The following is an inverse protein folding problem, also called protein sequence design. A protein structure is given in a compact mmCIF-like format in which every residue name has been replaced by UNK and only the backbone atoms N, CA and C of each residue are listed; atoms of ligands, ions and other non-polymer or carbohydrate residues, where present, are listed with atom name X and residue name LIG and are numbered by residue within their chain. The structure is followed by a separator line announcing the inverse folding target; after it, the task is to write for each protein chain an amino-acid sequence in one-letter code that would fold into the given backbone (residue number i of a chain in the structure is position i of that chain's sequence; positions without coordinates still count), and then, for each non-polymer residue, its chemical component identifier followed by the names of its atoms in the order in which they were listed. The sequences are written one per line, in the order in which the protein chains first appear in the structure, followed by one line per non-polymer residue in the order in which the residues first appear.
data_IF_711991893863
#
_entry.id   IF_711991893863
#
_cell.length_a   1.000
_cell.length_b   1.000
_cell.length_c   1.000
_cell.angle_alpha   90.00
_cell.angle_beta   90.00
_cell.angle_gamma   90.00
#
_symmetry.space_group_name_H-M   'P 1'
#
loop_
_entity.id
_entity.type
_entity.pdbx_description
1 polymer ?
#
# COMPACT_ATOMS: atom_id res chain seq x y z
N UNK A 1 23.90 -15.29 13.31
CA UNK A 1 24.42 -16.64 13.31
C UNK A 1 25.67 -16.96 12.39
N UNK A 2 26.98 -17.50 13.04
CA UNK A 2 28.09 -17.50 12.44
C UNK A 2 27.68 -19.15 10.95
N UNK A 3 27.94 -18.35 9.78
CA UNK A 3 28.12 -19.46 8.96
C UNK A 3 28.66 -20.51 8.95
N UNK A 4 28.47 -21.81 9.11
CA UNK A 4 29.98 -22.82 9.18
C UNK A 4 30.24 -23.06 7.71
N UNK A 5 31.63 -23.61 7.22
CA UNK A 5 32.34 -23.70 6.16
C UNK A 5 31.65 -24.51 5.47
N UNK A 6 30.73 -25.72 5.65
CA UNK A 6 30.17 -26.74 4.94
C UNK A 6 28.64 -25.78 4.33
N UNK A 7 28.65 -25.11 4.97
CA UNK A 7 26.81 -24.37 4.84
C UNK A 7 27.70 -23.15 3.72
N UNK A 8 28.77 -22.65 4.28
CA UNK A 8 29.23 -21.77 2.81
C UNK A 8 29.49 -22.58 1.78
N UNK A 9 30.05 -23.07 1.90
CA UNK A 9 30.61 -24.48 0.48
C UNK A 9 28.77 -24.51 -0.30
N UNK A 10 28.09 -25.24 0.52
CA UNK A 10 26.92 -25.40 -0.34
C UNK A 10 26.43 -23.92 -0.82
N UNK A 11 26.40 -23.27 -0.22
CA UNK A 11 25.74 -21.60 -0.65
C UNK A 11 26.45 -21.14 -2.04
N UNK A 12 27.75 -21.42 -2.14
CA UNK A 12 28.59 -20.63 -3.03
C UNK A 12 28.25 -21.81 -4.09
N UNK A 13 27.95 -23.00 -4.49
CA UNK A 13 27.75 -24.17 -5.21
C UNK A 13 26.42 -23.95 -6.21
N UNK A 14 25.47 -23.07 -5.04
CA UNK A 14 24.18 -23.24 -5.29
C UNK A 14 24.50 -21.54 -6.36
N UNK A 15 24.61 -20.54 -5.50
CA UNK A 15 25.12 -19.21 -6.46
C UNK A 15 26.05 -19.42 -7.42
N UNK A 16 26.90 -20.00 -7.84
CA UNK A 16 27.45 -20.33 -8.78
C UNK A 16 26.86 -21.11 -10.03
N UNK A 17 26.06 -22.07 -9.72
CA UNK A 17 25.56 -22.70 -10.47
C UNK A 17 24.02 -21.69 -11.35
N UNK A 18 23.39 -20.73 -10.33
CA UNK A 18 22.53 -20.45 -10.93
C UNK A 18 22.84 -18.77 -11.81
N UNK A 19 24.25 -18.10 -11.37
CA UNK A 19 24.78 -17.22 -11.65
C UNK A 19 25.48 -17.11 -13.21
N UNK A 20 26.18 -18.74 -13.30
CA UNK A 20 26.92 -18.68 -14.08
C UNK A 20 28.61 -18.49 -13.72
N UNK A 21 28.81 -17.74 -12.62
CA UNK A 21 29.74 -17.25 -12.42
C UNK A 21 30.77 -17.34 -10.93
N UNK A 22 31.84 -17.62 -11.47
CA UNK A 22 32.33 -18.17 -9.32
C UNK A 22 32.54 -16.79 -9.18
N UNK A 23 32.51 -17.22 -7.94
CA UNK A 23 32.36 -16.18 -6.72
C UNK A 23 33.43 -16.19 -5.65
N UNK A 24 34.13 -15.27 -4.91
CA UNK A 24 34.95 -15.33 -3.49
C UNK A 24 34.07 -15.82 -2.23
N UNK A 25 34.72 -16.25 -1.37
CA UNK A 25 34.10 -16.62 -0.06
C UNK A 25 33.52 -15.55 0.68
N UNK A 26 33.94 -14.42 0.57
CA UNK A 26 33.51 -13.11 1.08
C UNK A 26 32.08 -12.52 0.39
N UNK A 27 32.00 -12.68 -0.83
CA UNK A 27 30.62 -12.65 -1.51
C UNK A 27 29.87 -13.26 -1.38
N UNK A 28 29.91 -14.87 -1.33
CA UNK A 28 29.19 -16.01 -0.77
C UNK A 28 28.38 -15.28 0.99
N UNK A 29 29.28 -15.11 1.76
CA UNK A 29 28.70 -14.70 2.82
C UNK A 29 28.00 -13.04 2.89
N UNK A 30 28.53 -12.60 1.70
CA UNK A 30 27.67 -11.03 1.90
C UNK A 30 25.99 -11.71 1.20
N UNK A 31 25.96 -12.23 0.54
CA UNK A 31 24.93 -12.67 -0.36
C UNK A 31 24.56 -13.63 0.31
N UNK A 32 24.55 -14.30 1.09
CA UNK A 32 23.79 -15.47 2.21
C UNK A 32 23.21 -14.49 3.47
N UNK A 33 24.12 -13.28 3.95
CA UNK A 33 23.75 -12.31 4.80
C UNK A 33 22.25 -11.57 4.43
N UNK A 34 22.43 -10.76 3.01
CA UNK A 34 21.09 -10.26 2.94
C UNK A 34 20.38 -11.17 2.82
N UNK A 35 20.27 -12.73 2.16
CA UNK A 35 19.14 -13.08 1.84
C UNK A 35 18.74 -13.84 3.29
N UNK A 36 19.41 -13.90 4.24
CA UNK A 36 18.99 -14.17 5.31
C UNK A 36 18.45 -12.99 6.11
N UNK A 37 18.80 -11.38 5.65
CA UNK A 37 17.59 -10.03 6.39
C UNK A 37 16.48 -10.14 5.66
N UNK A 38 16.44 -10.70 4.68
CA UNK A 38 15.55 -10.17 3.77
C UNK A 38 14.13 -11.43 4.02
N UNK A 39 14.76 -12.83 4.21
CA UNK A 39 13.88 -13.97 4.63
C UNK A 39 13.74 -13.56 6.29
N UNK A 40 14.40 -12.24 6.91
CA UNK A 40 13.97 -12.52 8.61
C UNK A 40 12.75 -11.42 8.60
N UNK A 41 13.15 -10.21 7.37
CA UNK A 41 12.29 -9.40 7.41
C UNK A 41 10.33 -9.86 6.62
N UNK A 42 10.29 -10.91 6.25
CA UNK A 42 9.21 -11.90 5.36
C UNK A 42 8.69 -12.26 6.71
N UNK A 43 9.39 -13.25 7.43
CA UNK A 43 9.07 -13.49 8.40
C UNK A 43 8.28 -12.44 9.84
N UNK A 44 8.95 -11.56 9.97
CA UNK A 44 8.77 -10.71 10.98
C UNK A 44 7.25 -9.76 10.38
N UNK A 45 7.42 -9.17 8.84
CA UNK A 45 6.25 -9.17 8.39
C UNK A 45 4.80 -9.66 8.72
N UNK A 46 5.18 -11.09 8.48
CA UNK A 46 4.30 -12.13 8.41
C UNK A 46 3.74 -12.59 9.43
N UNK A 47 4.40 -12.73 10.80
CA UNK A 47 4.08 -12.54 12.26
C UNK A 47 3.23 -11.59 12.72
N UNK A 48 3.68 -10.38 12.12
CA UNK A 48 2.76 -9.03 12.75
C UNK A 48 1.56 -9.05 11.86
N UNK A 49 1.25 -9.64 10.73
CA UNK A 49 0.10 -9.45 10.27
C UNK A 49 -0.58 -10.20 11.06
N UNK A 50 -0.24 -11.14 11.05
CA UNK A 50 -1.06 -12.93 11.89
C UNK A 50 -1.67 -12.47 13.11
N UNK A 51 -0.78 -11.65 14.26
CA UNK A 51 -0.70 -10.94 15.63
C UNK A 51 -2.14 -9.89 15.15
N UNK A 52 -2.14 -8.96 14.07
CA UNK A 52 -3.67 -8.37 13.63
C UNK A 52 -4.56 -8.95 13.61
N UNK A 53 -4.42 -10.28 12.34
CA UNK A 53 -5.77 -10.78 11.97
C UNK A 53 -6.20 -11.40 13.69
N UNK A 54 -5.67 -11.83 14.66
CA UNK A 54 -5.66 -12.80 15.76
C UNK A 54 -6.62 -11.56 16.56
N UNK A 55 -5.89 -10.60 16.38
CA UNK A 55 -6.81 -8.95 17.44
C UNK A 55 -7.45 -9.03 16.74
N UNK A 56 -7.95 -8.77 15.40
CA UNK A 56 -9.08 -8.87 14.96
C UNK A 56 -10.65 -9.86 15.26
N UNK A 57 -9.85 -10.91 15.68
CA UNK A 57 -11.12 -11.76 16.65
C UNK A 57 -11.41 -11.38 17.42
N UNK A 58 -10.75 -10.64 18.33
CA UNK A 58 -10.70 -9.98 19.66
C UNK A 58 -11.73 -8.52 19.45
N UNK A 59 -11.30 -7.83 19.00
CA UNK A 59 -12.00 -7.06 18.19
C UNK A 59 -12.68 -6.71 16.89
N UNK A 60 -13.37 -7.30 16.54
CA UNK A 60 -14.45 -7.38 15.24
C UNK A 60 -14.69 -5.91 14.71
N UNK A 61 -14.57 -5.01 15.30
CA UNK A 61 -15.03 -3.71 14.99
C UNK A 61 -13.44 -2.93 14.56
N UNK A 62 -12.58 -3.61 14.88
CA UNK A 62 -11.28 -2.95 14.81
C UNK A 62 -11.05 -2.27 16.38
N UNK A 63 -9.60 -2.56 16.21
CA UNK A 63 -9.14 -1.14 17.59
C UNK A 63 -7.70 -0.25 16.83
N UNK A 64 -7.19 0.54 17.97
CA UNK A 64 -6.15 1.53 17.72
C UNK A 64 -4.68 0.73 17.55
N UNK A 65 -3.81 1.20 16.87
CA UNK A 65 -2.37 0.37 17.08
C UNK A 65 -1.37 1.21 17.98
N UNK A 66 -0.75 -0.21 18.66
CA UNK A 66 -0.07 0.25 19.73
C UNK A 66 1.30 1.28 18.66
N UNK A 67 1.66 2.59 19.76
CA UNK A 67 2.88 3.07 19.39
C UNK A 67 3.51 2.39 19.50
N UNK A 68 4.81 1.72 18.13
CA UNK A 68 5.72 1.54 17.67
C UNK A 68 6.38 2.72 17.42
N UNK A 69 7.93 2.50 17.83
CA UNK A 69 9.09 3.07 17.10
C UNK A 69 8.52 3.82 14.91
N UNK A 70 7.66 3.11 15.00
CA UNK A 70 7.34 3.23 13.24
C UNK A 70 5.70 4.19 13.66
N UNK A 71 6.20 5.13 12.16
CA UNK A 71 5.41 6.16 11.48
C UNK A 71 4.36 5.26 10.58
N UNK A 72 3.20 5.05 10.92
CA UNK A 72 1.79 4.99 10.33
C UNK A 72 1.20 5.63 9.29
N UNK A 73 1.19 4.89 8.17
CA UNK A 73 0.20 5.80 6.87
C UNK A 73 -1.24 5.01 7.31
N UNK A 74 -2.16 6.22 6.76
CA UNK A 74 -3.72 6.21 6.59
C UNK A 74 -3.49 5.52 5.21
N UNK A 75 -4.31 4.36 4.90
CA UNK A 75 -4.29 4.01 3.18
C UNK A 75 -5.05 4.92 2.30
N UNK A 76 -5.87 5.53 3.28
CA UNK A 76 -6.86 6.27 2.15
C UNK A 76 -6.46 7.56 1.96
N UNK A 77 -5.99 8.31 2.81
CA UNK A 77 -5.60 9.99 3.14
C UNK A 77 -4.14 9.93 2.33
N UNK A 78 -3.01 8.95 2.80
CA UNK A 78 -1.62 9.01 3.29
C UNK A 78 -1.14 9.67 4.14
N UNK A 79 -1.76 10.63 4.95
CA UNK A 79 -1.17 11.34 6.08
C UNK A 79 -0.99 10.54 7.36
N UNK A 80 0.76 10.56 7.99
CA UNK A 80 0.89 9.92 8.66
C UNK A 80 0.21 10.41 10.02
N UNK A 81 0.31 8.89 10.58
CA UNK A 81 -0.73 8.99 11.42
C UNK A 81 0.01 7.93 12.95
N UNK A 82 0.23 8.72 14.26
CA UNK A 82 0.32 7.69 15.50
C UNK A 82 -0.46 6.90 15.82
N UNK A 83 -0.27 6.17 16.80
CA UNK A 83 -1.03 4.93 17.70
C UNK A 83 -2.37 5.22 17.78
N UNK A 84 -2.58 6.01 18.74
CA UNK A 84 -3.93 7.05 18.78
C UNK A 84 -4.78 7.09 18.04
N UNK A 85 -3.85 7.33 16.59
CA UNK A 85 -5.01 8.14 15.72
C UNK A 85 -5.38 7.23 14.49
N UNK A 86 -4.97 6.15 14.98
CA UNK A 86 -5.05 4.56 14.27
C UNK A 86 -6.06 3.89 14.11
N UNK A 87 -6.79 3.25 13.11
CA UNK A 87 -7.87 2.48 13.16
C UNK A 87 -7.72 1.35 12.55
N UNK A 88 -7.23 0.24 12.67
CA UNK A 88 -7.38 -1.14 12.17
C UNK A 88 -8.89 -2.05 12.09
N UNK A 89 -9.00 -2.31 10.93
CA UNK A 89 -10.27 -3.33 11.35
C UNK A 89 -10.07 -3.91 9.92
N UNK A 90 -11.15 -4.94 9.64
CA UNK A 90 -11.19 -6.01 8.74
C UNK A 90 -10.87 -4.91 6.97
N UNK A 91 -11.21 -4.24 6.98
CA UNK A 91 -10.55 -3.20 5.79
C UNK A 91 -9.41 -2.86 5.65
N UNK A 92 -8.43 -2.89 7.04
CA UNK A 92 -7.13 -2.24 6.64
C UNK A 92 -6.44 -1.40 7.62
N UNK A 93 -5.24 -0.54 7.47
CA UNK A 93 -5.42 0.81 8.57
C UNK A 93 -5.60 1.93 7.91
N UNK A 94 -6.14 2.92 8.80
CA UNK A 94 -6.81 4.23 7.98
C UNK A 94 -6.63 5.26 9.68
N UNK A 95 -6.87 6.63 9.57
CA UNK A 95 -6.74 7.43 10.39
C UNK A 95 -8.19 7.85 10.83
N UNK A 96 -8.39 8.33 12.27
CA UNK A 96 -9.63 8.22 12.97
C UNK A 96 -10.49 9.37 11.68
N UNK A 97 -10.11 10.37 11.18
CA UNK A 97 -11.41 10.76 10.19
C UNK A 97 -11.41 9.74 8.75
N UNK A 98 -10.48 9.21 8.62
CA UNK A 98 -10.97 8.62 7.17
C UNK A 98 -12.13 7.07 7.76
N UNK A 99 -11.53 7.06 9.15
CA UNK A 99 -12.60 6.13 9.93
C UNK A 99 -14.04 6.29 9.93
N UNK A 100 -13.96 7.79 10.61
CA UNK A 100 -15.78 8.29 10.55
C UNK A 100 -16.46 8.97 9.42
N UNK A 101 -15.59 9.20 7.97
CA UNK A 101 -16.28 9.18 6.97
C UNK A 101 -16.82 7.53 6.30
N UNK A 102 -15.92 6.63 7.20
CA UNK A 102 -16.74 5.55 6.71
C UNK A 102 -17.81 5.22 7.52
N UNK A 103 -17.69 5.46 8.79
CA UNK A 103 -18.94 4.88 9.56
C UNK A 103 -20.38 6.00 9.65
N UNK A 104 -20.16 7.39 9.16
CA UNK A 104 -20.61 8.06 7.68
C UNK A 104 -21.58 7.75 7.07
N UNK A 105 -20.98 6.52 6.50
CA UNK A 105 -21.23 5.97 4.65
C UNK A 105 -20.90 7.36 3.47
N UNK A 106 -20.12 8.22 4.34
CA UNK A 106 -19.50 9.04 2.99
C UNK A 106 -18.59 8.21 1.86
N UNK A 107 -18.02 7.14 2.30
CA UNK A 107 -17.11 6.64 1.56
C UNK A 107 -17.08 5.02 1.71
N UNK A 108 -16.99 4.48 0.91
CA UNK A 108 -17.41 2.42 1.20
C UNK A 108 -15.56 2.14 2.18
N UNK A 109 -15.90 1.14 3.01
CA UNK A 109 -14.52 0.82 3.56
C UNK A 109 -13.55 0.28 2.85
N UNK A 110 -14.05 -0.26 2.14
CA UNK A 110 -13.49 -1.36 0.81
C UNK A 110 -12.30 -0.71 0.26
N UNK A 111 -12.51 0.39 -0.02
CA UNK A 111 -11.53 1.31 -0.78
C UNK A 111 -9.98 1.34 0.09
N UNK A 112 -10.58 0.87 1.22
CA UNK A 112 -9.15 1.40 1.81
C UNK A 112 -7.90 -0.15 1.74
N UNK A 113 -8.91 -1.39 1.03
CA UNK A 113 -7.76 -2.58 0.67
C UNK A 113 -8.14 -2.80 -0.18
N UNK A 114 -8.24 -1.92 -1.23
CA UNK A 114 -8.04 -2.11 -2.99
C UNK A 114 -8.33 -0.65 -3.29
N UNK A 115 -6.90 -0.25 -3.89
CA UNK A 115 -6.45 1.38 -4.39
C UNK A 115 -6.98 1.63 -5.96
N UNK A 116 -7.36 0.20 -6.47
CA UNK A 116 -8.40 -0.08 -7.87
C UNK A 116 -9.85 0.49 -8.06
N UNK A 117 -9.80 0.78 -6.75
CA UNK A 117 -11.49 0.95 -6.26
C UNK A 117 -11.75 2.66 -6.99
N UNK A 118 -10.90 3.63 -6.89
CA UNK A 118 -11.22 4.73 -6.76
C UNK A 118 -9.68 5.33 -7.09
N UNK A 119 -9.81 6.57 -7.32
CA UNK A 119 -8.85 7.76 -7.47
C UNK A 119 -8.58 8.90 -6.79
N UNK A 120 -7.53 9.41 -6.71
CA UNK A 120 -7.30 11.07 -5.91
C UNK A 120 -7.34 11.77 -6.78
N UNK A 121 -6.99 12.98 -7.13
CA UNK A 121 -7.31 14.40 -7.07
C UNK A 121 -5.80 14.15 -8.31
N UNK A 122 -4.90 13.66 -7.71
CA UNK A 122 -3.98 14.12 -8.92
C UNK A 122 -3.41 12.48 -9.70
N UNK A 123 -4.30 11.60 -9.42
CA UNK A 123 -4.57 10.97 -10.52
C UNK A 123 -5.54 10.75 -11.97
N UNK A 124 -6.22 12.01 -11.45
CA UNK A 124 -7.45 12.55 -12.68
C UNK A 124 -6.20 13.17 -13.80
N UNK A 125 -5.46 13.48 -12.53
CA UNK A 125 -4.42 14.15 -14.00
C UNK A 125 -3.33 13.35 -14.68
N UNK A 126 -2.83 12.45 -14.07
CA UNK A 126 -1.77 11.73 -14.45
C UNK A 126 -2.50 10.15 -15.13
N UNK A 127 -3.14 9.65 -14.65
CA UNK A 127 -3.75 8.34 -15.40
C UNK A 127 -5.03 8.91 -16.36
N UNK A 128 -5.68 9.85 -16.22
CA UNK A 128 -6.90 10.34 -17.07
C UNK A 128 -6.57 11.72 -17.71
N UNK A 129 -5.43 12.37 -17.51
CA UNK A 129 -5.33 13.60 -18.36
C UNK A 129 -6.13 14.51 -17.75
N UNK A 130 -6.90 14.60 -16.62
CA UNK A 130 -7.77 15.77 -16.41
C UNK A 130 -7.56 17.15 -15.58
N UNK A 131 -7.19 18.18 -15.89
CA UNK A 131 -6.96 19.19 -15.02
C UNK A 131 -7.84 19.26 -13.93
N UNK A 132 -6.93 19.67 -12.56
CA UNK A 132 -7.82 19.84 -11.59
C UNK A 132 -8.74 21.08 -11.60
N UNK A 133 -8.75 22.12 -12.69
CA UNK A 133 -10.01 22.93 -13.10
C UNK A 133 -11.17 22.48 -14.05
N UNK A 134 -10.59 21.26 -14.96
CA UNK A 134 -11.56 20.43 -15.47
C UNK A 134 -12.11 19.81 -14.64
N UNK A 135 -11.83 18.90 -13.59
CA UNK A 135 -12.11 18.10 -12.45
C UNK A 135 -13.32 18.63 -12.07
N UNK A 136 -12.99 20.30 -11.27
CA UNK A 136 -13.90 21.10 -10.88
C UNK A 136 -15.10 21.40 -11.90
N UNK A 137 -15.05 21.52 -12.95
CA UNK A 137 -16.33 21.76 -13.90
C UNK A 137 -16.92 20.53 -13.93
N UNK A 138 -16.45 19.52 -14.21
CA UNK A 138 -17.04 18.01 -14.51
C UNK A 138 -17.90 17.58 -12.91
N UNK A 139 -17.57 18.11 -12.04
CA UNK A 139 -18.30 17.86 -10.71
C UNK A 139 -19.37 18.77 -10.66
N UNK A 140 -19.12 19.85 -11.21
CA UNK A 140 -20.46 20.97 -10.58
C UNK A 140 -21.53 20.91 -11.98
N UNK A 141 -21.14 20.13 -13.13
CA UNK A 141 -21.95 19.58 -14.19
C UNK A 141 -22.60 17.81 -13.91
N UNK A 142 -22.43 17.60 -12.48
CA UNK A 142 -22.63 15.94 -12.25
C UNK A 142 -22.13 14.91 -12.93
N UNK A 143 -20.92 15.13 -13.78
CA UNK A 143 -20.29 14.35 -14.57
C UNK A 143 -19.25 13.70 -14.19
N UNK A 144 -18.77 14.06 -12.91
CA UNK A 144 -18.12 13.30 -12.25
C UNK A 144 -18.29 13.53 -10.41
N UNK A 145 -18.31 12.84 -10.32
CA UNK A 145 -18.91 12.37 -8.82
C UNK A 145 -17.89 12.31 -7.93
N UNK A 146 -17.91 12.82 -6.55
CA UNK A 146 -16.97 12.83 -5.59
C UNK A 146 -17.38 12.92 -4.53
N UNK A 147 -16.38 12.35 -3.21
CA UNK A 147 -16.90 12.53 -2.09
C UNK A 147 -15.57 13.04 -1.29
N UNK A 148 -16.22 14.45 -0.61
CA UNK A 148 -15.34 15.07 0.01
C UNK A 148 -15.25 14.99 1.62
N UNK A 149 -13.85 14.18 1.66
CA UNK A 149 -13.61 13.64 3.17
C UNK A 149 -13.23 14.65 4.35
N UNK A 150 -14.64 14.71 5.02
CA UNK A 150 -14.21 15.96 6.45
C UNK A 150 -13.41 15.40 7.56
N UNK A 151 -12.25 16.45 8.00
CA UNK A 151 -12.09 16.23 9.39
C UNK A 151 -12.85 16.51 10.49
N UNK A 152 -12.42 16.59 11.71
CA UNK A 152 -13.09 16.96 12.91
C UNK A 152 -14.03 17.97 12.81
N UNK A 153 -13.72 19.18 12.58
CA UNK A 153 -13.96 20.56 12.48
C UNK A 153 -14.95 20.71 11.29
N UNK A 154 -15.41 19.43 10.36
CA UNK A 154 -16.33 19.37 9.41
C UNK A 154 -15.49 19.94 7.75
N UNK A 155 -13.96 20.57 8.08
CA UNK A 155 -13.54 20.91 6.58
C UNK A 155 -13.28 19.69 5.84
N UNK A 156 -13.17 20.12 4.32
CA UNK A 156 -13.14 19.03 3.31
C UNK A 156 -11.48 19.05 3.76
N UNK A 157 -10.56 17.88 3.68
CA UNK A 157 -9.34 17.44 3.43
C UNK A 157 -9.01 16.76 2.93
N UNK A 158 -9.26 15.78 2.14
CA UNK A 158 -9.33 15.05 1.09
C UNK A 158 -10.39 14.89 0.03
N UNK A 159 -10.11 14.23 -1.12
CA UNK A 159 -11.31 13.45 -2.16
C UNK A 159 -10.82 12.74 -3.10
N UNK A 160 -12.12 12.30 -3.07
CA UNK A 160 -12.51 10.56 -3.40
C UNK A 160 -13.40 10.29 -4.25
N UNK A 161 -12.49 9.75 -5.70
CA UNK A 161 -13.70 9.47 -6.57
C UNK A 161 -13.48 7.66 -6.97
N UNK A 162 -14.81 7.87 -6.39
CA UNK A 162 -15.13 6.28 -7.07
C UNK A 162 -15.12 5.61 -8.21
N UNK A 163 -14.88 4.71 -8.54
CA UNK A 163 -14.67 3.88 -9.81
C UNK A 163 -15.95 3.69 -10.07
N UNK A 164 -16.44 2.99 -9.19
CA UNK A 164 -18.41 2.12 -9.43
C UNK A 164 -19.60 3.05 -9.47
N UNK A 165 -19.17 4.62 -9.39
CA UNK A 165 -19.53 5.33 -9.50
C UNK A 165 -19.51 6.50 -10.46
N UNK A 166 -18.61 6.30 -10.94
CA UNK A 166 -17.72 7.04 -12.52
C UNK A 166 -17.89 6.23 -13.34
N UNK A 167 -18.18 5.20 -13.57
CA UNK A 167 -17.74 3.62 -14.41
C UNK A 167 -18.45 4.54 -16.31
N UNK A 168 -19.34 5.49 -16.24
CA UNK A 168 -19.72 6.45 -17.42
C UNK A 168 -19.15 7.35 -18.15
N UNK A 169 -18.64 7.86 -17.20
CA UNK A 169 -17.60 9.08 -17.36
C UNK A 169 -16.25 8.46 -17.64
N UNK A 170 -15.89 6.83 -16.81
CA UNK A 170 -14.52 6.65 -17.37
C UNK A 170 -14.52 5.90 -18.60
N UNK A 171 -15.20 5.52 -18.90
CA UNK A 171 -16.00 5.29 -20.59
C UNK A 171 -15.42 6.42 -21.31
N UNK A 172 -15.80 7.49 -21.46
CA UNK A 172 -15.43 8.63 -22.20
C UNK A 172 -14.44 9.21 -22.35
N UNK A 173 -13.53 9.15 -21.51
CA UNK A 173 -11.86 8.75 -21.06
C UNK A 173 -10.94 8.50 -21.59
N UNK A 174 -11.91 7.01 -22.46
CA UNK A 174 -10.63 6.23 -22.70
C UNK A 174 -9.88 5.45 -21.77
N UNK A 175 -10.14 5.78 -20.26
CA UNK A 175 -9.53 4.66 -19.51
C UNK A 175 -9.40 3.37 -19.89
N UNK A 176 -7.75 2.99 -20.27
CA UNK A 176 -8.01 1.29 -20.15
C UNK A 176 -7.69 1.09 -18.53
N UNK A 177 -8.28 0.04 -18.05
CA UNK A 177 -8.25 -0.73 -16.08
C UNK A 177 -6.43 -1.04 -16.44
N UNK A 178 -6.16 -0.38 -16.09
CA UNK A 178 -4.23 -0.94 -15.71
C UNK A 178 -4.69 -2.40 -14.72
N UNK A 179 -4.61 -3.37 -15.21
CA UNK A 179 -4.53 -4.76 -14.33
C UNK A 179 -3.48 -4.17 -13.60
N UNK A 180 -3.71 -3.84 -12.29
CA UNK A 180 -2.80 -3.31 -11.61
C UNK A 180 -2.13 -4.38 -10.59
N UNK A 181 -1.43 -5.54 -11.68
CA UNK A 181 -0.72 -6.31 -11.38
C UNK A 181 0.41 -5.07 -10.93
N UNK A 182 1.05 -5.13 -9.79
CA UNK A 182 2.34 -4.51 -9.42
C UNK A 182 3.52 -5.38 -10.25
N UNK A 183 3.72 -4.96 -11.21
CA UNK A 183 4.62 -5.44 -11.75
C UNK A 183 6.03 -5.24 -10.90
N UNK A 184 6.70 -6.22 -9.81
CA UNK A 184 7.82 -5.65 -9.51
C UNK A 184 8.77 -5.38 -10.33
N UNK A 185 8.97 -4.05 -10.48
CA UNK A 185 9.75 -3.77 -11.76
C UNK A 185 11.23 -3.99 -11.52
N UNK A 186 11.59 -5.83 -11.64
CA UNK A 186 12.93 -6.36 -12.21
C UNK A 186 13.22 -5.56 -13.58
N UNK A 187 13.67 -4.51 -13.21
CA UNK A 187 14.45 -3.60 -13.83
C UNK A 187 16.01 -4.45 -14.27
N UNK A 188 15.84 -5.01 -15.97
CA UNK A 188 16.80 -5.86 -16.37
C UNK A 188 18.30 -5.42 -15.84
N UNK A 189 18.25 -4.70 -15.53
CA UNK A 189 19.62 -4.02 -14.91
C UNK A 189 20.42 -3.99 -13.71
N UNK A 190 19.20 -5.11 -12.89
CA UNK A 190 19.66 -5.34 -11.48
C UNK A 190 19.51 -4.20 -10.50
N UNK A 191 19.19 -4.08 -9.47
CA UNK A 191 19.40 -3.32 -8.29
C UNK A 191 20.36 -2.49 -7.98
N UNK A 192 20.88 -1.11 -8.72
CA UNK A 192 21.87 -0.07 -8.57
C UNK A 192 21.14 0.58 -6.78
N UNK A 193 21.87 -0.41 -6.09
CA UNK A 193 22.75 0.01 -4.49
C UNK A 193 23.72 1.04 -4.74
#
# INVERSE_FOLDING_TARGET
MAITDQSLQKYKEILERDSKRKRSDDEVRDAVERITQFCTLIIDMYREEKQKEKKLEEFPNGYHLEDRDGQYHCRICYKYIEGKDTWYDRYGLKCMDCQRNVDNGVIPGEICKDESLWFKNWQLKSDLGIHPQTAKKLVREEKLKVHNLLDSDGKTYFQVYLVSENKDFLKTVKWKEKSRTNPIMVDEKGPIF
#
